data_IF_329491558907
#
_entry.id   IF_329491558907
#
_cell.length_a   1.000
_cell.length_b   1.000
_cell.length_c   1.000
_cell.angle_alpha   90.00
_cell.angle_beta   90.00
_cell.angle_gamma   90.00
#
_symmetry.space_group_name_H-M   'P 1'
#
loop_
_entity.id
_entity.type
_entity.pdbx_description
1 polymer ?
#
# COMPACT_ATOMS: atom_id res chain seq x y z
N UNK A 1 -4.83 -34.62 16.54
CA UNK A 1 -5.29 -33.45 17.05
C UNK A 1 -4.40 -32.74 18.63
N UNK A 2 -3.91 -33.90 19.09
CA UNK A 2 -3.08 -34.03 20.08
C UNK A 2 -2.23 -32.53 20.56
N UNK A 3 -1.74 -32.44 19.41
CA UNK A 3 0.33 -31.94 19.49
C UNK A 3 -0.46 -30.16 19.44
N UNK A 4 -1.58 -29.80 18.90
CA UNK A 4 -2.06 -28.07 19.16
C UNK A 4 -2.91 -27.96 20.26
N UNK A 5 -3.12 -28.84 20.73
CA UNK A 5 -4.05 -28.85 22.61
C UNK A 5 -2.48 -28.27 23.23
N UNK A 6 -1.39 -29.07 22.87
CA UNK A 6 -0.32 -29.26 24.13
C UNK A 6 0.33 -27.63 23.50
N UNK A 7 1.18 -27.54 22.37
CA UNK A 7 1.54 -26.05 22.00
C UNK A 7 0.96 -24.96 22.00
N UNK A 8 -0.70 -24.67 21.96
CA UNK A 8 -1.41 -23.82 22.16
C UNK A 8 -1.63 -22.93 20.48
N UNK A 9 -0.79 -23.50 19.80
CA UNK A 9 -0.99 -22.92 18.26
C UNK A 9 -1.95 -23.53 17.39
N UNK A 10 -1.70 -22.32 16.26
CA UNK A 10 -3.17 -22.47 15.65
C UNK A 10 -2.70 -24.03 14.51
N UNK A 11 -4.10 -24.48 14.04
CA UNK A 11 -3.49 -26.12 13.42
C UNK A 11 -2.60 -25.70 12.30
N UNK A 12 -3.06 -24.66 11.18
CA UNK A 12 -1.96 -24.63 10.35
C UNK A 12 -0.73 -23.95 10.47
N UNK A 13 0.01 -23.98 11.60
CA UNK A 13 1.23 -23.71 12.12
C UNK A 13 1.80 -24.93 12.60
N UNK A 14 1.12 -25.80 13.26
CA UNK A 14 1.21 -27.33 13.35
C UNK A 14 1.59 -28.03 11.71
N UNK A 15 1.13 -27.70 10.78
CA UNK A 15 1.40 -27.84 9.47
C UNK A 15 2.82 -28.17 9.16
N UNK A 16 3.26 -26.96 9.44
CA UNK A 16 4.60 -26.99 9.04
C UNK A 16 5.72 -27.58 9.78
N UNK A 17 5.17 -27.52 11.29
CA UNK A 17 5.99 -28.47 11.89
C UNK A 17 5.86 -29.92 11.94
N UNK A 18 4.99 -30.50 11.26
CA UNK A 18 4.58 -31.73 11.18
C UNK A 18 5.71 -32.26 9.58
N UNK A 19 6.15 -31.96 8.89
CA UNK A 19 6.86 -31.83 7.56
C UNK A 19 8.30 -31.72 7.84
N UNK A 20 8.64 -30.97 8.96
CA UNK A 20 9.75 -30.76 9.62
C UNK A 20 10.39 -32.32 10.73
N UNK A 21 9.11 -32.91 11.32
CA UNK A 21 9.21 -34.40 12.13
C UNK A 21 9.01 -35.56 10.93
N UNK A 22 9.47 -35.87 9.86
CA UNK A 22 9.20 -36.68 8.90
C UNK A 22 7.45 -37.62 8.89
N UNK A 23 6.36 -36.96 8.96
CA UNK A 23 5.05 -37.06 8.80
C UNK A 23 4.52 -37.13 7.40
N UNK A 24 4.14 -37.88 7.17
CA UNK A 24 3.85 -37.89 5.38
C UNK A 24 2.99 -36.89 5.40
N UNK A 25 2.87 -36.04 4.20
CA UNK A 25 1.84 -35.45 3.73
C UNK A 25 0.33 -35.67 3.74
N UNK A 26 0.23 -36.76 3.30
CA UNK A 26 -0.96 -37.28 2.72
C UNK A 26 -2.04 -37.83 4.33
N UNK A 27 -2.23 -36.58 4.88
CA UNK A 27 -2.89 -36.90 5.96
C UNK A 27 -4.49 -35.98 5.00
N UNK A 28 -5.63 -36.72 4.69
CA UNK A 28 -6.90 -36.20 4.07
C UNK A 28 -7.16 -35.11 4.75
N UNK A 29 -7.16 -34.15 4.16
CA UNK A 29 -7.32 -32.56 4.83
C UNK A 29 -9.19 -32.90 4.79
N UNK A 30 -9.43 -31.98 6.30
CA UNK A 30 -10.88 -32.01 6.28
C UNK A 30 -11.66 -31.33 5.15
N UNK A 31 -12.81 -31.38 4.43
CA UNK A 31 -13.85 -30.84 3.97
C UNK A 31 -13.88 -29.54 4.27
N UNK A 32 -13.97 -28.62 3.99
CA UNK A 32 -14.20 -27.15 4.24
C UNK A 32 -15.77 -27.10 4.44
N UNK A 33 -16.47 -26.57 5.44
CA UNK A 33 -17.59 -26.68 5.98
C UNK A 33 -18.68 -25.85 4.53
N UNK A 34 -17.92 -25.27 3.81
CA UNK A 34 -18.27 -24.40 2.77
C UNK A 34 -18.01 -24.70 1.57
N UNK A 35 -17.99 -26.22 1.23
CA UNK A 35 -16.56 -26.72 -0.08
C UNK A 35 -18.93 -27.15 -0.98
N UNK A 36 -18.90 -26.02 -2.02
CA UNK A 36 -19.95 -26.33 -2.06
C UNK A 36 -21.48 -25.42 -2.03
N UNK A 37 -21.27 -24.42 -1.26
CA UNK A 37 -22.27 -23.24 -0.76
C UNK A 37 -22.19 -22.17 -2.29
N UNK A 38 -22.98 -21.95 -2.91
CA UNK A 38 -22.62 -20.92 -4.00
C UNK A 38 -22.36 -19.65 -3.10
N UNK A 39 -21.00 -19.15 -3.85
CA UNK A 39 -20.84 -17.71 -3.90
C UNK A 39 -21.90 -17.09 -4.08
N UNK A 40 -22.34 -15.87 -3.31
CA UNK A 40 -23.01 -14.87 -4.12
C UNK A 40 -22.47 -13.81 -5.05
N UNK A 41 -22.51 -14.08 -6.16
CA UNK A 41 -21.82 -13.80 -7.46
C UNK A 41 -20.67 -13.96 -7.10
N UNK A 42 -19.96 -14.61 -7.41
CA UNK A 42 -18.38 -14.36 -7.96
C UNK A 42 -18.21 -13.57 -8.67
N UNK A 43 -17.22 -12.48 -8.36
CA UNK A 43 -16.91 -11.71 -9.44
C UNK A 43 -15.36 -12.45 -10.08
N UNK A 44 -15.83 -12.47 -11.04
CA UNK A 44 -15.07 -13.50 -12.22
C UNK A 44 -13.26 -13.30 -11.73
N UNK A 45 -12.43 -14.34 -11.79
CA UNK A 45 -11.34 -14.73 -11.14
C UNK A 45 -10.48 -14.50 -12.46
N UNK A 46 -8.92 -14.19 -11.93
CA UNK A 46 -8.16 -13.89 -13.00
C UNK A 46 -8.19 -12.22 -13.58
N UNK A 47 -8.09 -12.25 -14.77
CA UNK A 47 -8.29 -11.40 -15.84
C UNK A 47 -9.67 -10.81 -15.61
N UNK A 48 -10.39 -11.44 -15.91
CA UNK A 48 -11.82 -11.08 -16.22
C UNK A 48 -12.59 -10.06 -14.62
N UNK A 49 -11.78 -9.99 -13.42
CA UNK A 49 -11.74 -9.36 -12.58
C UNK A 49 -11.39 -8.11 -12.74
N UNK A 50 -10.26 -7.87 -13.94
CA UNK A 50 -9.21 -6.40 -13.45
C UNK A 50 -10.70 -5.51 -13.83
N UNK A 51 -11.40 -5.36 -15.02
CA UNK A 51 -12.51 -4.62 -14.96
C UNK A 51 -13.50 -4.13 -14.22
N UNK A 52 -14.11 -4.90 -13.41
CA UNK A 52 -14.43 -4.61 -12.01
C UNK A 52 -13.52 -4.59 -10.91
N UNK A 53 -12.34 -4.53 -10.75
CA UNK A 53 -11.62 -4.11 -9.57
C UNK A 53 -11.35 -2.77 -10.15
N UNK A 54 -10.97 -2.39 -11.33
CA UNK A 54 -10.76 -0.75 -11.97
C UNK A 54 -11.79 -0.18 -11.87
N UNK A 55 -13.14 -0.40 -11.91
CA UNK A 55 -14.47 0.67 -11.90
C UNK A 55 -14.62 0.41 -10.13
N UNK A 56 -14.50 -0.62 -9.48
CA UNK A 56 -14.60 -0.42 -7.97
C UNK A 56 -13.08 0.66 -7.63
N UNK A 57 -12.20 0.75 -7.79
CA UNK A 57 -10.83 1.78 -7.38
C UNK A 57 -11.73 3.00 -7.83
N UNK A 58 -11.52 3.29 -9.15
CA UNK A 58 -12.26 4.38 -9.36
C UNK A 58 -13.92 4.98 -8.66
N UNK A 59 -14.44 4.54 -8.27
CA UNK A 59 -15.60 5.01 -7.24
C UNK A 59 -15.31 5.16 -5.82
N UNK A 60 -13.98 4.33 -5.76
CA UNK A 60 -13.35 4.36 -4.05
C UNK A 60 -12.83 5.78 -3.74
N UNK A 61 -13.18 6.67 -2.81
CA UNK A 61 -12.41 7.74 -2.59
C UNK A 61 -11.47 7.20 -1.35
N UNK A 62 -10.75 6.07 -1.24
CA UNK A 62 -9.84 5.23 -0.28
C UNK A 62 -8.82 5.15 -1.50
N UNK A 63 -9.14 4.95 -2.98
CA UNK A 63 -8.20 4.67 -4.04
C UNK A 63 -7.87 6.46 -5.16
N UNK A 64 -8.74 7.25 -3.98
CA UNK A 64 -8.85 8.51 -4.82
C UNK A 64 -6.76 9.09 -4.33
N UNK A 65 -7.01 10.81 -5.17
CA UNK A 65 -5.71 11.18 -4.96
C UNK A 65 -5.40 12.14 -3.21
N UNK A 66 -6.59 12.25 -2.67
CA UNK A 66 -6.82 13.26 -1.86
C UNK A 66 -6.36 12.68 -0.60
N UNK A 67 -6.73 13.44 0.76
CA UNK A 67 -6.30 12.72 1.86
C UNK A 67 -6.82 11.39 2.69
N UNK A 68 -7.85 11.05 1.80
CA UNK A 68 -9.12 10.15 2.18
C UNK A 68 -8.26 8.78 1.48
N UNK A 69 -7.03 8.96 0.76
CA UNK A 69 -6.27 7.52 0.31
C UNK A 69 -6.10 6.95 1.33
N UNK A 70 -5.73 5.43 1.67
CA UNK A 70 -5.32 4.35 2.45
C UNK A 70 -4.12 4.27 2.64
N UNK A 71 -3.04 4.66 1.83
CA UNK A 71 -1.46 5.37 1.75
C UNK A 71 -1.16 6.76 1.97
N UNK A 72 -2.41 7.40 2.43
CA UNK A 72 -2.10 8.74 3.03
C UNK A 72 -1.49 8.28 4.23
N UNK A 73 -0.47 9.69 4.74
CA UNK A 73 0.38 9.78 5.68
C UNK A 73 0.78 10.66 6.52
N UNK A 74 0.29 11.25 7.59
CA UNK A 74 0.64 12.58 8.28
C UNK A 74 2.03 12.99 7.96
N UNK A 75 1.85 14.35 7.82
CA UNK A 75 3.91 15.00 7.66
C UNK A 75 3.05 16.04 8.41
N UNK A 76 4.45 16.06 9.38
CA UNK A 76 4.68 18.09 9.31
C UNK A 76 5.74 18.31 8.68
N UNK A 77 5.66 19.40 7.71
CA UNK A 77 6.92 19.59 6.97
C UNK A 77 7.06 21.49 7.56
N UNK A 78 8.44 21.46 7.12
CA UNK A 78 9.14 23.15 7.49
C UNK A 78 9.55 23.36 6.11
N UNK A 79 8.45 25.05 5.42
CA UNK A 79 9.50 25.25 4.17
C UNK A 79 10.36 25.69 4.45
N UNK A 80 11.29 26.62 3.43
CA UNK A 80 12.23 27.11 3.49
C UNK A 80 12.38 28.54 3.48
N UNK A 81 11.16 29.04 4.20
CA UNK A 81 10.63 30.37 4.94
C UNK A 81 10.74 30.10 6.76
N UNK A 82 10.59 28.64 7.13
CA UNK A 82 10.35 28.20 8.17
C UNK A 82 9.56 28.44 8.67
N UNK A 83 7.89 28.55 7.79
CA UNK A 83 6.74 27.69 8.18
C UNK A 83 6.00 26.35 8.22
N UNK A 84 5.53 25.89 9.30
CA UNK A 84 4.91 24.50 9.49
C UNK A 84 3.75 24.73 8.80
N UNK A 85 3.51 23.25 7.91
CA UNK A 85 2.48 22.61 7.51
C UNK A 85 2.40 21.26 8.33
N UNK A 86 0.97 20.91 8.53
CA UNK A 86 0.48 19.78 8.91
C UNK A 86 -0.23 19.30 7.51
N UNK A 87 0.12 18.23 7.14
CA UNK A 87 -0.37 17.42 5.88
C UNK A 87 -0.50 16.07 5.77
N UNK A 88 -2.05 15.85 5.70
CA UNK A 88 -2.31 13.94 5.86
C UNK A 88 -1.69 13.08 4.35
N UNK A 89 -1.80 13.83 3.00
CA UNK A 89 -1.43 12.98 2.35
C UNK A 89 -0.35 14.21 1.55
N UNK A 90 0.92 13.93 0.73
CA UNK A 90 1.67 14.63 0.60
C UNK A 90 1.68 15.15 -0.65
N UNK A 91 1.76 13.82 -1.40
CA UNK A 91 1.06 14.40 -3.23
C UNK A 91 -0.18 15.42 -3.73
N UNK A 92 -1.31 15.22 -2.64
CA UNK A 92 -2.52 16.51 -2.74
C UNK A 92 -1.27 17.34 -2.19
N UNK A 93 -1.14 17.62 -1.42
CA UNK A 93 -0.63 19.34 -0.86
C UNK A 93 0.34 19.47 -2.21
N UNK A 94 1.54 18.66 -2.54
CA UNK A 94 2.18 19.33 -4.22
C UNK A 94 1.32 19.79 -4.85
N UNK A 95 0.04 19.24 -4.58
CA UNK A 95 -0.85 19.29 -6.44
C UNK A 95 -1.47 20.72 -6.04
N UNK A 96 -2.08 20.80 -4.95
CA UNK A 96 -3.03 21.66 -4.51
C UNK A 96 -2.27 23.10 -3.99
N UNK A 97 -0.83 23.02 -3.78
CA UNK A 97 0.29 24.22 -3.08
C UNK A 97 1.09 24.61 -4.53
N UNK A 98 1.07 24.31 -5.77
CA UNK A 98 1.77 24.58 -6.78
C UNK A 98 3.39 25.59 -6.30
N UNK A 99 2.58 26.97 -6.48
CA UNK A 99 3.04 27.93 -5.85
C UNK A 99 4.10 28.44 -4.63
N UNK A 100 3.77 27.11 -4.01
CA UNK A 100 5.11 27.22 -2.77
C UNK A 100 7.01 26.13 -3.24
N UNK A 101 5.99 25.78 -4.16
CA UNK A 101 7.93 25.06 -5.53
C UNK A 101 7.92 25.60 -6.55
N UNK A 102 9.11 25.02 -7.24
CA UNK A 102 9.53 25.99 -8.53
C UNK A 102 8.85 24.73 -9.39
N UNK A 103 7.92 25.55 -10.56
CA UNK A 103 7.62 24.87 -11.60
C UNK A 103 8.27 23.49 -12.29
N UNK A 104 9.94 23.45 -12.08
CA UNK A 104 10.20 22.16 -12.46
C UNK A 104 10.41 20.92 -11.64
N UNK A 105 10.03 21.05 -10.19
CA UNK A 105 9.59 20.65 -9.20
C UNK A 105 8.08 20.04 -8.92
N UNK A 106 7.37 20.36 -9.16
CA UNK A 106 6.05 20.47 -9.52
C UNK A 106 5.54 19.48 -11.17
N UNK A 107 6.67 19.42 -11.71
CA UNK A 107 6.55 18.66 -13.37
C UNK A 107 6.55 17.13 -12.95
N UNK A 108 4.59 16.48 -12.51
CA UNK A 108 4.72 15.45 -13.13
C UNK A 108 4.73 14.04 -13.80
N UNK A 109 5.55 12.84 -13.35
CA UNK A 109 6.13 12.15 -13.63
C UNK A 109 5.91 10.67 -14.03
N UNK A 110 5.17 10.15 -14.54
CA UNK A 110 4.40 8.52 -14.68
C UNK A 110 5.87 7.52 -14.16
N UNK A 111 6.37 7.28 -13.09
CA UNK A 111 6.64 5.40 -12.68
C UNK A 111 6.38 4.85 -13.80
N UNK A 112 7.21 4.49 -15.32
CA UNK A 112 7.00 3.52 -16.31
C UNK A 112 7.45 1.91 -15.66
N UNK A 113 6.33 1.64 -15.08
CA UNK A 113 6.65 -0.11 -14.87
C UNK A 113 6.24 -0.76 -16.40
N UNK A 114 6.95 -2.26 -16.78
CA UNK A 114 6.52 -2.45 -17.77
C UNK A 114 5.16 -3.16 -17.99
N UNK A 115 4.25 -2.74 -16.98
CA UNK A 115 2.79 -2.22 -17.51
C UNK A 115 1.89 -1.02 -17.52
N UNK A 116 2.57 -0.09 -16.84
CA UNK A 116 2.19 1.52 -16.55
C UNK A 116 1.69 1.56 -15.41
N UNK A 117 1.66 0.21 -14.67
CA UNK A 117 1.52 0.12 -13.09
C UNK A 117 2.19 1.50 -12.01
N UNK A 118 3.32 2.18 -12.22
CA UNK A 118 4.04 2.64 -11.38
C UNK A 118 3.07 4.21 -11.38
N UNK A 119 3.19 4.53 -10.20
CA UNK A 119 2.63 5.67 -9.69
C UNK A 119 3.27 7.06 -10.31
N UNK A 120 2.30 8.08 -9.81
CA UNK A 120 2.79 9.03 -10.76
C UNK A 120 4.00 9.91 -9.10
N UNK A 121 4.94 10.43 -9.93
CA UNK A 121 5.88 11.36 -8.77
C UNK A 121 6.58 12.76 -9.37
N UNK A 122 6.52 13.77 -8.73
CA UNK A 122 7.47 14.86 -8.87
C UNK A 122 8.86 14.78 -8.41
N UNK A 123 9.62 16.07 -8.56
CA UNK A 123 10.96 16.08 -7.71
C UNK A 123 10.78 16.71 -6.22
N UNK A 124 9.57 17.23 -6.04
CA UNK A 124 9.47 17.58 -4.90
C UNK A 124 8.93 16.59 -3.95
N UNK A 125 8.03 15.36 -4.37
CA UNK A 125 6.88 14.75 -3.84
C UNK A 125 8.45 13.92 -3.17
N UNK A 126 9.83 13.51 -4.29
CA UNK A 126 10.86 12.43 -4.07
C UNK A 126 11.86 12.74 -3.36
N UNK A 127 11.89 14.27 -3.17
CA UNK A 127 12.67 15.30 -2.74
C UNK A 127 12.54 14.47 -1.02
N UNK A 128 11.39 14.98 -0.89
CA UNK A 128 10.54 14.84 0.73
C UNK A 128 10.67 13.87 1.04
N UNK A 129 10.33 12.51 0.07
CA UNK A 129 10.61 11.19 0.41
C UNK A 129 12.04 10.97 0.39
N UNK A 130 12.41 12.05 0.14
CA UNK A 130 14.45 10.83 0.51
C UNK A 130 14.82 11.71 1.61
N UNK A 131 14.27 12.58 2.11
CA UNK A 131 14.10 13.14 3.76
C UNK A 131 13.60 12.04 4.84
N UNK A 132 12.44 11.92 4.59
CA UNK A 132 11.58 10.83 5.34
C UNK A 132 12.49 9.34 5.27
N UNK A 133 12.98 8.71 4.24
CA UNK A 133 13.99 7.42 3.98
C UNK A 133 15.55 7.91 4.36
N UNK A 134 15.44 8.66 5.13
CA UNK A 134 16.70 9.06 6.16
C UNK A 134 17.72 9.49 4.89
N UNK A 135 17.77 9.27 3.73
CA UNK A 135 18.77 9.60 2.86
C UNK A 135 19.61 11.26 2.37
N UNK A 136 18.62 12.07 2.85
CA UNK A 136 19.01 13.48 3.09
C UNK A 136 18.23 13.86 4.48
N UNK A 137 18.99 14.67 4.80
CA UNK A 137 18.54 15.59 6.08
C UNK A 137 17.74 17.06 6.17
N UNK A 138 17.92 17.49 4.44
CA UNK A 138 16.94 18.70 3.86
C UNK A 138 17.26 18.33 2.26
N UNK A 139 15.79 19.38 1.60
CA UNK A 139 15.83 18.80 -0.14
C UNK A 139 15.06 20.60 0.26
N UNK A 140 16.03 21.30 -0.77
CA UNK A 140 15.78 22.64 -1.12
C UNK A 140 15.54 23.23 -0.01
N UNK A 141 15.72 23.38 1.32
CA UNK A 141 15.34 24.21 2.40
C UNK A 141 14.00 23.86 2.80
N UNK A 142 13.59 22.50 2.60
CA UNK A 142 12.29 21.55 2.81
C UNK A 142 13.23 20.97 4.03
N UNK A 143 12.50 20.44 5.49
CA UNK A 143 13.00 19.61 6.28
C UNK A 143 11.45 18.83 6.66
N UNK A 144 11.60 18.24 7.37
CA UNK A 144 10.52 17.17 8.51
C UNK A 144 10.48 18.18 10.18
N UNK A 145 9.47 17.94 10.69
CA UNK A 145 10.13 18.69 12.26
C UNK A 145 9.61 16.90 12.86
#
# INVERSE_FOLDING_TARGET
>A
MEIARKTGAAISTVVKQRTEVGMPSTAPRARRSDAGIPQPRSIPLGKAAQPFATAAAKASPRAGRGPENVHAVDWVLVSPAGERHEVRNLYDFVRSNPSLFSDADVTWKRTGGKRGTGGEWCNATAGILNIKGGRAKSWKGWTLA
#
